data_IF_834426441171
#
_entry.id   IF_834426441171
#
_cell.length_a   1.000
_cell.length_b   1.000
_cell.length_c   1.000
_cell.angle_alpha   90.00
_cell.angle_beta   90.00
_cell.angle_gamma   90.00
#
_symmetry.space_group_name_H-M   'P 1'
#
loop_
_entity.id
_entity.type
_entity.pdbx_description
1 polymer ?
#
# COMPACT_ATOMS: atom_id res chain seq x y z
N UNK A 1 -29.59 6.94 7.96
CA UNK A 1 -28.11 6.11 7.99
C UNK A 1 -27.82 5.68 8.87
N UNK A 2 -28.12 5.74 10.37
CA UNK A 2 -27.49 5.26 11.13
C UNK A 2 -27.74 3.23 11.08
N UNK A 3 -29.25 3.07 10.24
CA UNK A 3 -29.26 1.51 9.54
C UNK A 3 -28.35 0.97 8.86
N UNK A 4 -27.69 2.78 7.93
CA UNK A 4 -26.86 1.78 6.21
C UNK A 4 -25.58 1.76 6.96
N UNK A 5 -25.07 2.70 8.21
CA UNK A 5 -23.91 2.18 8.05
C UNK A 5 -23.39 1.11 9.25
N UNK A 6 -24.74 0.31 9.96
CA UNK A 6 -24.61 -0.72 11.26
C UNK A 6 -24.80 -2.00 9.78
N UNK A 7 -25.48 -1.62 8.66
CA UNK A 7 -25.18 -3.00 7.52
C UNK A 7 -24.14 -2.95 7.04
N UNK A 8 -23.15 -1.92 6.29
CA UNK A 8 -22.15 -1.47 6.47
C UNK A 8 -20.95 -2.38 6.72
N UNK A 9 -20.87 -1.98 8.18
CA UNK A 9 -20.21 -2.48 9.25
C UNK A 9 -20.47 -3.83 9.61
N UNK A 10 -21.66 -4.83 9.26
CA UNK A 10 -21.40 -6.31 9.43
C UNK A 10 -20.81 -6.52 8.08
N UNK A 11 -21.30 -6.18 6.67
CA UNK A 11 -20.87 -6.68 5.69
C UNK A 11 -18.95 -6.47 5.36
N UNK A 12 -18.55 -5.14 5.62
CA UNK A 12 -17.10 -5.01 5.91
C UNK A 12 -16.59 -6.05 6.77
N UNK A 13 -16.84 -6.35 7.72
CA UNK A 13 -16.98 -7.78 8.94
C UNK A 13 -16.76 -8.81 8.77
N UNK A 14 -18.02 -9.14 7.42
CA UNK A 14 -17.90 -10.42 6.93
C UNK A 14 -16.85 -10.78 6.28
N UNK A 15 -16.81 -9.82 5.46
CA UNK A 15 -15.77 -9.48 3.85
C UNK A 15 -14.54 -10.20 4.75
N UNK A 16 -14.10 -9.14 5.68
CA UNK A 16 -12.74 -9.36 5.92
C UNK A 16 -12.39 -10.65 6.56
N UNK A 17 -13.48 -10.99 7.71
CA UNK A 17 -13.24 -12.67 7.80
C UNK A 17 -13.64 -13.00 6.96
N UNK A 18 -13.73 -13.21 5.47
CA UNK A 18 -13.46 -14.28 4.42
C UNK A 18 -12.33 -14.52 3.95
N UNK A 19 -11.46 -12.83 4.04
CA UNK A 19 -10.04 -12.58 3.25
C UNK A 19 -9.04 -13.50 4.49
N UNK A 20 -9.57 -13.50 5.96
CA UNK A 20 -8.63 -13.80 7.05
C UNK A 20 -8.69 -15.79 6.27
N UNK A 21 -9.72 -16.14 6.41
CA UNK A 21 -10.04 -17.71 5.93
C UNK A 21 -9.34 -18.07 5.18
N UNK A 22 -9.37 -17.34 3.78
CA UNK A 22 -9.06 -17.38 2.61
C UNK A 22 -7.58 -17.33 2.46
N UNK A 23 -6.87 -16.80 3.29
CA UNK A 23 -5.35 -16.25 3.63
C UNK A 23 -4.85 -17.39 3.87
N UNK A 24 -5.36 -17.78 5.39
CA UNK A 24 -4.99 -19.42 6.38
C UNK A 24 -4.95 -20.54 5.28
N UNK A 25 -6.15 -20.43 4.36
CA UNK A 25 -6.50 -21.26 3.47
C UNK A 25 -5.13 -21.46 2.34
N UNK A 26 -4.93 -20.58 1.55
CA UNK A 26 -3.64 -19.99 0.87
C UNK A 26 -2.26 -20.46 1.17
N UNK A 27 -2.01 -19.91 2.68
CA UNK A 27 -0.93 -20.39 3.02
C UNK A 27 -0.84 -21.97 3.31
N UNK A 28 -1.99 -22.77 3.71
CA UNK A 28 -1.72 -23.97 3.94
C UNK A 28 -0.91 -24.67 2.41
N UNK A 29 -1.97 -24.39 1.28
CA UNK A 29 -1.99 -25.36 -0.05
C UNK A 29 -0.41 -24.53 -0.94
N UNK A 30 -0.66 -23.38 -0.76
CA UNK A 30 0.51 -23.27 -1.80
C UNK A 30 2.01 -22.71 -1.70
N UNK A 31 1.80 -23.42 0.21
CA UNK A 31 3.32 -23.34 0.98
C UNK A 31 4.36 -22.47 0.26
N UNK A 32 3.69 -21.14 0.54
CA UNK A 32 4.22 -19.73 0.03
C UNK A 32 6.17 -20.27 0.99
N UNK A 33 6.94 -20.73 -0.79
CA UNK A 33 8.18 -21.00 -0.18
C UNK A 33 9.11 -20.53 0.24
N UNK A 34 8.84 -19.26 1.56
CA UNK A 34 8.90 -18.49 2.62
C UNK A 34 8.80 -18.92 3.91
N UNK A 35 8.09 -19.98 4.07
CA UNK A 35 7.76 -20.64 5.47
C UNK A 35 8.34 -21.79 5.49
N UNK A 36 9.92 -22.08 6.23
CA UNK A 36 10.12 -23.65 6.83
C UNK A 36 9.65 -23.86 7.65
N UNK A 37 8.20 -23.79 7.65
CA UNK A 37 7.85 -24.97 8.92
C UNK A 37 6.53 -25.96 7.88
N UNK A 38 6.52 -27.26 8.78
CA UNK A 38 5.57 -28.32 8.29
C UNK A 38 4.05 -27.48 7.84
N UNK A 39 3.37 -27.67 7.46
CA UNK A 39 2.33 -27.47 7.26
C UNK A 39 0.92 -28.08 8.14
N UNK A 40 1.39 -29.05 8.73
CA UNK A 40 0.35 -29.44 10.40
C UNK A 40 0.38 -28.21 11.02
N UNK A 41 1.49 -27.41 11.09
CA UNK A 41 2.22 -26.45 12.39
C UNK A 41 1.19 -24.71 11.93
N UNK A 42 0.89 -25.12 10.61
CA UNK A 42 0.47 -23.22 10.25
C UNK A 42 -1.07 -23.31 11.14
N UNK A 43 -1.88 -24.32 11.45
CA UNK A 43 -2.88 -24.48 11.83
C UNK A 43 -2.56 -23.86 13.59
N UNK A 44 -2.23 -24.34 13.85
CA UNK A 44 -1.51 -24.32 15.28
C UNK A 44 -1.04 -22.77 15.56
N UNK A 45 0.04 -22.19 15.08
CA UNK A 45 0.43 -21.41 14.30
C UNK A 45 -0.62 -20.03 14.14
N UNK A 46 -1.53 -20.24 13.55
CA UNK A 46 -3.11 -19.56 13.21
C UNK A 46 -3.54 -19.13 14.90
N UNK A 47 -4.33 -20.36 15.20
CA UNK A 47 -4.73 -21.06 16.67
C UNK A 47 -3.90 -19.61 17.72
N UNK A 48 -2.47 -19.99 17.87
CA UNK A 48 -1.82 -19.10 18.48
C UNK A 48 -1.55 -17.27 17.73
N UNK A 49 -1.62 -16.74 17.01
CA UNK A 49 -2.27 -15.66 16.16
C UNK A 49 -3.00 -15.07 17.04
N UNK A 50 -4.54 -16.12 16.90
CA UNK A 50 -6.14 -15.57 17.43
C UNK A 50 -6.03 -15.23 18.85
N UNK A 51 -5.23 -16.57 19.67
CA UNK A 51 -4.99 -16.27 21.27
C UNK A 51 -4.25 -15.01 21.60
N UNK A 52 -3.19 -14.58 21.22
CA UNK A 52 -2.21 -13.47 21.20
C UNK A 52 -2.97 -12.18 21.06
N UNK A 53 -3.99 -12.16 19.73
CA UNK A 53 -4.39 -11.23 19.09
C UNK A 53 -5.72 -10.89 20.17
N UNK A 54 -6.18 -11.96 21.18
CA UNK A 54 -7.14 -11.89 22.14
C UNK A 54 -7.07 -11.20 23.04
N UNK A 55 -5.45 -11.31 23.46
CA UNK A 55 -5.14 -11.06 24.62
C UNK A 55 -4.53 -9.41 24.42
N UNK A 56 -3.95 -8.92 22.87
CA UNK A 56 -3.83 -7.92 22.49
C UNK A 56 -4.81 -6.77 22.61
N UNK A 57 -6.47 -7.30 22.30
CA UNK A 57 -7.76 -6.41 22.46
C UNK A 57 -8.10 -6.32 23.82
N UNK A 58 -7.41 -7.02 24.94
CA UNK A 58 -7.66 -6.67 26.38
C UNK A 58 -6.76 -5.26 27.03
N UNK A 59 -6.08 -4.24 25.83
CA UNK A 59 -5.18 -3.34 25.89
C UNK A 59 -6.59 -2.23 26.12
N UNK A 60 -7.69 -2.47 25.38
CA UNK A 60 -8.23 -1.06 25.21
C UNK A 60 -9.03 -1.31 26.69
N UNK A 61 -9.08 -1.66 27.76
CA UNK A 61 -9.72 -2.08 28.99
C UNK A 61 -8.35 -1.42 29.96
N UNK A 62 -7.21 -1.15 29.59
CA UNK A 62 -6.85 -0.78 30.79
C UNK A 62 -6.86 0.57 31.14
N UNK A 63 -6.70 1.41 32.51
CA UNK A 63 -7.22 2.53 32.79
C UNK A 63 -5.57 3.17 32.71
N UNK A 64 -6.21 4.20 31.37
CA UNK A 64 -4.85 5.09 31.17
C UNK A 64 -5.16 6.31 30.87
N UNK A 65 -4.10 7.30 31.17
CA UNK A 65 -4.68 8.74 31.16
C UNK A 65 -3.93 9.26 29.64
N UNK A 66 -4.49 10.35 28.46
CA UNK A 66 -4.30 10.48 27.23
C UNK A 66 -2.39 10.92 27.73
N UNK A 67 -1.63 11.93 28.86
CA UNK A 67 -0.48 11.26 28.81
C UNK A 67 0.85 10.70 29.35
N UNK A 68 0.15 9.41 29.70
CA UNK A 68 0.80 8.01 29.63
C UNK A 68 0.97 7.38 28.34
N UNK A 69 -0.72 7.47 27.71
CA UNK A 69 -0.17 6.95 25.99
C UNK A 69 0.65 7.74 25.36
N UNK A 70 0.76 9.31 25.62
CA UNK A 70 1.73 10.21 24.58
C UNK A 70 3.12 9.60 25.14
N UNK A 71 3.62 9.39 26.35
CA UNK A 71 4.66 9.65 26.75
C UNK A 71 5.30 7.75 25.98
N UNK A 72 4.42 6.90 26.71
CA UNK A 72 4.40 5.68 25.65
C UNK A 72 4.71 5.41 24.26
N UNK A 73 3.66 6.27 23.38
CA UNK A 73 3.93 6.48 21.82
C UNK A 73 5.20 7.10 21.60
N UNK A 74 5.84 7.94 22.04
CA UNK A 74 6.96 8.52 22.07
C UNK A 74 8.14 7.61 22.06
N UNK A 75 8.25 6.48 22.70
CA UNK A 75 8.99 5.52 23.27
C UNK A 75 9.30 4.63 22.34
N UNK A 76 7.88 4.67 21.46
CA UNK A 76 7.36 3.51 20.70
C UNK A 76 8.27 4.06 19.42
N UNK A 77 7.77 5.55 19.01
CA UNK A 77 8.32 6.33 17.60
C UNK A 77 9.50 6.08 17.38
N UNK A 78 10.59 6.33 19.22
CA UNK A 78 12.05 5.80 19.11
C UNK A 78 12.56 4.73 18.79
N UNK A 79 12.07 3.78 18.98
CA UNK A 79 11.86 2.29 19.43
C UNK A 79 12.04 1.53 18.05
N UNK A 80 10.80 2.19 17.03
CA UNK A 80 10.81 1.86 15.87
C UNK A 80 12.02 2.72 14.56
N UNK A 81 12.35 3.74 15.36
CA UNK A 81 13.21 4.65 14.43
C UNK A 81 14.45 3.98 14.23
N UNK A 82 14.90 3.62 16.10
CA UNK A 82 16.35 3.20 16.07
C UNK A 82 16.14 1.80 15.63
N UNK A 83 15.20 0.89 14.99
CA UNK A 83 14.84 -0.28 14.41
C UNK A 83 15.18 -0.16 13.18
N UNK A 84 14.35 0.74 12.61
CA UNK A 84 14.79 1.10 11.37
C UNK A 84 15.82 1.94 10.63
N UNK A 85 17.12 2.38 11.43
CA UNK A 85 18.31 3.03 11.22
C UNK A 85 19.37 1.76 11.10
N UNK A 86 19.16 0.67 12.40
CA UNK A 86 19.81 -0.67 12.35
C UNK A 86 19.66 -1.33 10.97
N UNK A 87 18.31 -1.23 10.66
CA UNK A 87 17.86 -2.19 9.48
C UNK A 87 18.89 -1.10 8.22
N UNK A 88 18.66 -0.02 7.69
CA UNK A 88 19.10 0.77 6.97
C UNK A 88 20.62 0.45 7.13
N UNK A 89 21.31 0.47 8.02
CA UNK A 89 22.77 0.35 7.85
C UNK A 89 23.49 -1.10 7.32
N UNK A 90 22.28 -2.12 8.34
CA UNK A 90 23.13 -3.62 8.00
C UNK A 90 21.95 -4.31 6.78
N UNK A 91 20.93 -3.68 6.55
CA UNK A 91 20.43 -4.56 5.07
C UNK A 91 21.30 -4.38 3.90
N UNK A 92 22.15 -4.99 3.21
CA UNK A 92 22.08 -5.04 2.37
C UNK A 92 21.31 -4.97 1.27
N UNK A 93 20.41 -3.94 0.82
CA UNK A 93 19.13 -3.74 -0.19
C UNK A 93 20.27 -3.20 -1.59
N UNK A 94 19.77 -3.93 -2.55
CA UNK A 94 19.84 -3.75 -3.78
C UNK A 94 18.79 -2.98 -4.91
N UNK A 95 18.42 -2.23 -5.17
CA UNK A 95 16.96 -1.96 -6.07
C UNK A 95 17.09 -3.30 -7.21
N UNK A 96 15.60 -3.36 -7.18
CA UNK A 96 15.01 -4.91 -8.15
C UNK A 96 13.87 -4.35 -9.02
N UNK A 97 13.57 -5.07 -10.00
CA UNK A 97 12.46 -5.34 -11.00
C UNK A 97 12.32 -3.51 -11.32
N UNK A 98 11.12 -2.78 -11.33
CA UNK A 98 10.64 -1.34 -11.81
C UNK A 98 11.53 -0.53 -10.51
N UNK A 99 11.49 -0.58 -9.65
CA UNK A 99 12.59 -0.11 -9.23
C UNK A 99 13.92 0.08 -8.97
N UNK A 100 14.31 -0.78 -9.42
CA UNK A 100 15.91 -0.79 -10.22
C UNK A 100 16.11 0.05 -11.64
N UNK A 101 14.97 -0.44 -12.81
CA UNK A 101 14.36 0.82 -13.35
C UNK A 101 14.83 2.17 -13.96
N UNK A 102 14.09 2.19 -12.43
CA UNK A 102 13.57 3.66 -11.91
C UNK A 102 15.08 4.46 -11.50
N UNK A 103 15.31 3.76 -10.90
CA UNK A 103 16.53 4.03 -9.89
C UNK A 103 18.03 4.22 -11.16
N UNK A 104 18.02 3.23 -11.80
CA UNK A 104 19.04 3.38 -13.25
C UNK A 104 18.77 4.31 -14.27
N UNK A 105 17.20 4.66 -14.72
CA UNK A 105 17.41 5.69 -15.82
C UNK A 105 17.49 7.44 -14.90
N UNK A 106 16.94 7.06 -13.38
CA UNK A 106 17.58 8.28 -12.49
C UNK A 106 19.25 8.37 -12.61
N UNK A 107 19.65 7.68 -12.36
CA UNK A 107 21.34 7.93 -12.43
C UNK A 107 21.66 8.29 -13.57
N UNK A 108 21.05 7.55 -14.60
CA UNK A 108 21.84 7.43 -16.56
C UNK A 108 21.84 8.66 -16.84
N UNK A 109 20.39 9.63 -16.96
CA UNK A 109 19.80 10.99 -16.80
C UNK A 109 20.65 12.28 -15.91
N UNK A 110 21.11 12.08 -14.80
CA UNK A 110 22.04 12.69 -14.14
C UNK A 110 23.27 12.65 -14.58
N UNK A 111 24.21 11.56 -14.95
CA UNK A 111 25.15 11.23 -15.68
C UNK A 111 25.24 11.63 -17.60
N UNK A 112 24.47 12.23 -17.80
CA UNK A 112 24.14 12.99 -19.61
C UNK A 112 24.32 11.34 -20.09
N UNK A 113 23.67 10.46 -20.06
CA UNK A 113 23.90 8.98 -20.54
C UNK A 113 22.18 8.83 -21.18
N UNK A 114 22.14 7.80 -22.26
CA UNK A 114 20.94 7.45 -22.23
C UNK A 114 19.92 6.74 -21.62
N UNK A 115 18.56 7.26 -20.82
CA UNK A 115 18.05 7.03 -19.83
C UNK A 115 17.64 5.55 -19.64
N UNK A 116 17.92 4.27 -20.56
CA UNK A 116 17.71 3.63 -21.00
C UNK A 116 18.73 2.73 -20.55
N UNK A 117 19.98 3.15 -20.70
CA UNK A 117 21.26 2.44 -20.61
C UNK A 117 21.52 1.58 -19.43
N UNK A 118 21.50 0.14 -19.08
CA UNK A 118 22.05 -0.64 -18.11
C UNK A 118 20.68 -1.18 -17.56
N UNK A 119 19.34 -0.93 -18.42
CA UNK A 119 18.22 -1.37 -18.62
C UNK A 119 17.85 -2.34 -19.94
N UNK A 120 17.37 -4.16 -19.22
CA UNK A 120 17.24 -5.17 -20.11
C UNK A 120 16.28 -4.45 -21.79
N UNK A 121 16.58 -5.22 -22.81
CA UNK A 121 15.96 -4.56 -24.24
C UNK A 121 14.64 -4.59 -24.40
N UNK A 122 14.20 -5.87 -23.49
CA UNK A 122 12.63 -5.78 -23.13
C UNK A 122 11.84 -4.52 -22.59
N UNK A 123 12.53 -3.70 -22.04
CA UNK A 123 12.02 -2.77 -21.01
C UNK A 123 12.71 -1.48 -21.48
N UNK A 124 13.35 -1.35 -22.42
CA UNK A 124 13.79 -0.12 -23.62
C UNK A 124 12.71 0.94 -23.84
N UNK A 125 11.46 0.72 -23.46
CA UNK A 125 10.33 1.90 -23.47
C UNK A 125 9.87 1.54 -22.25
N UNK A 126 10.25 1.55 -21.28
CA UNK A 126 9.99 1.16 -19.50
C UNK A 126 9.16 3.00 -19.21
N UNK A 127 9.46 3.92 -19.06
CA UNK A 127 8.51 4.88 -18.98
C UNK A 127 7.94 5.54 -19.65
N UNK A 128 7.61 5.04 -21.20
CA UNK A 128 6.03 5.18 -21.81
C UNK A 128 5.48 4.36 -21.76
N UNK A 129 5.92 2.70 -21.28
CA UNK A 129 4.70 1.62 -21.25
C UNK A 129 4.19 2.03 -19.31
N UNK A 130 4.94 2.52 -18.33
CA UNK A 130 4.36 2.94 -17.26
C UNK A 130 4.31 4.13 -16.62
N UNK A 131 3.56 4.85 -17.48
CA UNK A 131 3.52 6.40 -16.46
C UNK A 131 3.02 6.81 -15.20
N UNK A 132 2.68 5.27 -14.62
CA UNK A 132 2.49 5.08 -13.03
C UNK A 132 3.46 5.30 -12.54
N UNK A 133 4.69 5.00 -13.02
CA UNK A 133 5.97 4.89 -12.00
C UNK A 133 6.63 6.56 -11.83
N UNK A 134 6.12 7.22 -12.88
CA UNK A 134 6.88 8.74 -13.10
C UNK A 134 7.27 9.87 -12.07
N UNK A 135 5.90 9.48 -11.21
CA UNK A 135 6.13 10.29 -10.07
C UNK A 135 7.87 9.82 -8.93
N UNK A 136 7.20 8.71 -9.03
CA UNK A 136 8.61 7.68 -8.22
C UNK A 136 9.97 8.13 -9.05
N UNK A 137 10.17 8.21 -10.05
CA UNK A 137 11.04 8.71 -10.88
C UNK A 137 11.56 9.89 -10.48
N UNK A 138 10.60 10.93 -10.58
CA UNK A 138 11.12 12.51 -10.27
C UNK A 138 11.34 12.35 -9.12
N UNK A 139 11.02 12.20 -8.13
CA UNK A 139 11.53 12.19 -6.74
C UNK A 139 12.28 11.62 -6.49
N UNK A 140 13.15 10.58 -7.16
CA UNK A 140 14.45 9.68 -6.96
C UNK A 140 15.46 10.62 -8.10
N UNK A 141 14.51 11.14 -8.94
CA UNK A 141 15.73 11.68 -9.59
C UNK A 141 16.46 13.07 -9.13
N UNK A 142 15.63 13.41 -8.73
CA UNK A 142 15.27 15.17 -7.24
C UNK A 142 16.83 14.70 -6.11
N UNK A 143 16.21 13.49 -5.96
CA UNK A 143 16.85 12.91 -4.72
C UNK A 143 18.33 12.96 -5.11
N UNK A 144 18.94 11.97 -5.94
CA UNK A 144 20.31 11.60 -6.19
C UNK A 144 20.76 13.10 -7.38
N UNK A 145 20.22 14.02 -7.87
CA UNK A 145 20.60 15.14 -8.03
C UNK A 145 21.36 16.19 -7.00
N UNK A 146 20.22 16.01 -6.20
CA UNK A 146 20.46 17.01 -4.95
C UNK A 146 22.26 15.88 -4.44
N UNK A 147 22.15 14.79 -4.07
CA UNK A 147 23.21 13.74 -3.33
C UNK A 147 24.07 14.18 -5.04
N UNK A 148 24.32 14.20 -5.77
CA UNK A 148 25.29 14.32 -6.67
C UNK A 148 26.09 15.50 -6.83
N UNK A 149 24.68 16.67 -6.48
CA UNK A 149 25.42 17.84 -6.33
C UNK A 149 26.67 18.29 -5.27
N UNK A 150 26.00 17.84 -3.94
CA UNK A 150 26.58 17.71 -2.46
C UNK A 150 28.27 17.07 -2.65
N UNK A 151 28.11 15.68 -3.17
CA UNK A 151 28.46 14.87 -2.60
C UNK A 151 29.81 14.25 -3.81
N UNK A 152 29.49 14.16 -5.10
CA UNK A 152 30.12 13.90 -6.26
C UNK A 152 29.60 12.66 -6.79
N UNK A 153 28.94 11.71 -5.69
CA UNK A 153 28.34 10.63 -6.10
C UNK A 153 26.81 10.55 -5.83
N UNK A 154 26.37 9.19 -6.57
CA UNK A 154 25.02 9.00 -6.38
C UNK A 154 24.80 7.62 -5.88
N UNK A 155 23.98 7.47 -4.47
CA UNK A 155 23.85 6.12 -3.71
C UNK A 155 22.53 6.16 -3.28
N UNK A 156 21.74 4.95 -3.16
CA UNK A 156 20.51 5.08 -2.26
C UNK A 156 20.21 5.80 -0.91
N UNK A 157 20.91 6.57 -0.30
CA UNK A 157 21.33 7.05 0.71
C UNK A 157 20.14 8.43 1.15
N UNK A 158 19.74 8.51 0.04
CA UNK A 158 18.66 9.98 0.03
C UNK A 158 17.13 9.32 0.34
N UNK A 159 17.38 8.89 -1.18
CA UNK A 159 15.92 8.00 -1.07
C UNK A 159 15.41 6.92 -0.34
N UNK A 160 16.38 6.54 0.64
CA UNK A 160 16.13 5.39 1.42
C UNK A 160 16.13 6.17 3.15
N UNK A 161 16.79 7.67 3.19
CA UNK A 161 16.15 8.24 4.24
C UNK A 161 14.84 9.09 4.30
N UNK A 162 14.58 9.34 3.25
CA UNK A 162 13.42 9.98 2.84
C UNK A 162 12.16 9.09 2.64
N UNK A 163 12.25 7.95 2.58
CA UNK A 163 11.40 6.65 2.55
C UNK A 163 10.89 6.22 4.02
N UNK A 164 12.62 6.27 4.91
CA UNK A 164 12.40 6.08 6.58
C UNK A 164 11.31 7.33 7.12
N UNK A 165 11.63 8.54 6.91
CA UNK A 165 11.14 9.67 7.74
C UNK A 165 9.39 9.04 7.27
N UNK A 166 9.26 8.76 6.45
CA UNK A 166 7.73 8.83 5.49
C UNK A 166 7.35 7.77 6.81
N UNK A 167 7.74 6.64 6.63
CA UNK A 167 7.50 5.68 7.36
C UNK A 167 7.39 5.87 9.11
N UNK A 168 7.83 6.70 9.31
CA UNK A 168 7.70 7.19 10.83
C UNK A 168 6.73 8.33 10.91
N UNK A 169 6.63 9.55 10.12
CA UNK A 169 5.53 9.87 9.87
C UNK A 169 4.08 9.56 9.85
N UNK A 170 4.10 8.00 9.02
CA UNK A 170 2.83 7.76 9.48
C UNK A 170 2.85 6.71 10.31
N UNK A 171 3.66 6.08 11.28
CA UNK A 171 3.43 6.00 12.35
C UNK A 171 2.66 6.64 13.28
N UNK A 172 3.48 7.98 13.09
CA UNK A 172 3.53 8.92 14.43
C UNK A 172 2.01 9.36 13.64
N UNK A 173 1.88 9.47 12.97
CA UNK A 173 0.43 11.10 12.28
C UNK A 173 -0.90 8.97 12.59
N UNK A 174 -0.77 7.96 12.50
CA UNK A 174 -1.55 6.57 13.01
C UNK A 174 -1.37 6.93 14.44
N UNK A 175 -0.90 7.13 15.30
CA UNK A 175 -0.79 7.24 16.68
C UNK A 175 -1.70 8.76 16.97
N UNK A 176 -1.64 9.93 15.90
CA UNK A 176 -2.22 11.05 16.47
C UNK A 176 -3.98 10.90 15.69
N UNK A 177 -3.75 10.16 14.99
CA UNK A 177 -5.59 9.84 14.65
C UNK A 177 -6.00 8.97 15.57
N UNK A 178 -5.30 8.08 15.87
CA UNK A 178 -5.88 7.10 17.31
C UNK A 178 -6.24 8.08 18.45
N UNK A 179 -5.64 8.99 19.03
CA UNK A 179 -5.60 9.73 19.87
C UNK A 179 -6.69 10.77 19.74
N UNK A 180 -7.21 11.09 18.27
CA UNK A 180 -8.15 11.62 18.07
C UNK A 180 -9.74 10.81 17.82
N UNK A 181 -9.68 9.92 17.86
CA UNK A 181 -10.57 9.11 17.79
C UNK A 181 -11.30 8.18 18.67
N UNK A 182 -10.41 7.88 19.54
CA UNK A 182 -10.37 6.85 20.69
C UNK A 182 -10.14 7.42 21.65
N UNK A 183 -10.69 6.71 23.09
CA UNK A 183 -9.86 6.76 24.23
C UNK A 183 -8.22 6.34 24.40
N UNK A 184 -7.68 6.59 25.38
CA UNK A 184 -5.85 6.73 25.53
C UNK A 184 -5.91 5.03 25.43
N UNK A 185 -6.30 3.58 26.50
CA UNK A 185 -6.31 3.04 26.29
C UNK A 185 -6.62 2.28 24.54
N UNK A 186 -7.79 2.59 23.42
CA UNK A 186 -7.72 1.70 22.80
C UNK A 186 -6.56 2.35 21.47
N UNK A 187 -6.21 3.81 21.71
CA UNK A 187 -5.10 4.52 21.04
C UNK A 187 -3.71 3.63 20.92
N UNK A 188 -4.17 3.48 22.78
CA UNK A 188 -2.42 2.38 23.14
C UNK A 188 -2.65 1.17 22.08
N UNK A 189 -3.61 0.18 22.18
CA UNK A 189 -3.54 -0.88 21.33
C UNK A 189 -2.92 -0.71 19.75
N UNK A 190 -3.59 0.55 19.48
CA UNK A 190 -3.39 1.00 17.64
C UNK A 190 -1.96 1.12 17.73
N UNK A 191 -0.94 1.67 18.94
CA UNK A 191 -0.19 2.07 18.59
C UNK A 191 0.94 0.62 18.75
N UNK A 192 0.49 0.05 19.83
CA UNK A 192 1.39 -1.51 19.93
C UNK A 192 1.08 -2.08 18.37
N UNK A 193 -0.41 -2.29 17.77
CA UNK A 193 -0.37 -3.19 16.01
C UNK A 193 0.43 -2.28 14.93
N UNK A 194 0.97 -1.18 15.52
CA UNK A 194 1.69 -0.26 14.64
C UNK A 194 2.89 -1.00 14.61
N UNK A 195 3.82 -1.10 16.04
CA UNK A 195 4.94 -1.49 16.53
C UNK A 195 4.89 -3.43 15.85
N UNK A 196 3.73 -4.32 15.28
CA UNK A 196 3.68 -5.49 14.79
C UNK A 196 3.89 -5.50 13.57
N UNK A 197 3.44 -4.28 12.86
CA UNK A 197 3.26 -4.46 10.95
C UNK A 197 4.50 -4.33 10.71
N UNK A 198 5.35 -5.33 11.02
CA UNK A 198 6.96 -5.34 9.88
C UNK A 198 7.04 -4.89 8.99
N UNK A 199 6.28 -4.23 7.78
CA UNK A 199 6.65 -3.15 6.56
C UNK A 199 7.32 -1.74 7.32
N UNK A 200 6.64 -1.23 8.51
CA UNK A 200 7.30 -0.24 9.30
C UNK A 200 8.89 0.04 9.23
N UNK A 201 9.36 -1.52 9.40
CA UNK A 201 10.88 -1.89 9.32
C UNK A 201 11.58 -2.31 7.92
N UNK A 202 10.85 -3.69 7.35
CA UNK A 202 10.97 -4.33 5.99
C UNK A 202 11.23 -3.65 4.94
N UNK A 203 10.33 -2.14 4.84
CA UNK A 203 10.39 -1.21 3.71
C UNK A 203 11.43 -0.16 3.94
N UNK A 204 11.83 0.20 5.01
CA UNK A 204 12.83 0.97 5.08
C UNK A 204 13.84 1.47 4.26
N UNK A 205 14.58 0.59 3.45
CA UNK A 205 15.49 1.06 2.18
C UNK A 205 14.90 0.19 1.06
N UNK A 206 13.80 -0.27 0.84
CA UNK A 206 12.89 -0.22 -0.16
C UNK A 206 11.88 0.53 -0.57
N UNK A 207 12.62 1.89 -0.97
CA UNK A 207 11.75 3.01 -1.25
C UNK A 207 11.09 3.14 -2.59
N UNK A 208 10.00 2.34 -2.38
CA UNK A 208 8.97 1.70 -3.80
C UNK A 208 7.43 2.62 -3.16
N UNK A 209 7.05 2.84 -4.42
CA UNK A 209 5.41 3.07 -4.61
C UNK A 209 4.52 3.02 -3.39
N UNK A 210 4.76 1.56 -2.93
CA UNK A 210 4.17 0.92 -1.72
C UNK A 210 4.45 1.63 -0.13
N UNK A 211 5.59 1.85 0.26
CA UNK A 211 6.18 2.41 1.31
C UNK A 211 5.76 4.06 1.05
N UNK A 212 6.26 4.71 0.07
CA UNK A 212 6.42 6.18 -0.38
C UNK A 212 4.70 6.33 -0.08
N UNK A 213 4.35 5.80 -0.83
CA UNK A 213 2.59 6.03 -0.56
C UNK A 213 2.01 5.99 0.39
N UNK A 214 2.64 5.42 1.58
CA UNK A 214 1.89 5.54 2.90
C UNK A 214 1.93 6.85 3.63
N UNK A 215 2.79 7.38 3.75
CA UNK A 215 2.57 8.25 4.63
C UNK A 215 1.84 9.53 3.79
N UNK A 216 1.47 10.06 2.51
CA UNK A 216 0.86 10.60 2.14
C UNK A 216 -0.89 9.96 2.58
N UNK A 217 -0.91 8.95 2.11
CA UNK A 217 -2.43 8.30 2.73
C UNK A 217 -2.69 8.88 4.13
N UNK A 218 -1.80 8.55 4.90
CA UNK A 218 -1.98 8.64 6.57
C UNK A 218 -2.37 9.92 6.87
N UNK A 219 -1.09 10.84 6.38
CA UNK A 219 -1.18 12.43 6.37
C UNK A 219 -2.96 12.78 5.83
N UNK A 220 -3.12 12.37 4.41
CA UNK A 220 -4.38 12.90 4.09
C UNK A 220 -5.26 12.64 5.15
N UNK A 221 -5.40 11.57 5.32
CA UNK A 221 -6.44 10.87 6.02
C UNK A 221 -6.34 11.82 7.44
N UNK A 222 -5.26 12.18 8.19
CA UNK A 222 -5.11 12.90 9.34
C UNK A 222 -5.57 13.83 9.16
N UNK A 223 -5.39 14.65 8.16
CA UNK A 223 -5.47 16.21 7.58
C UNK A 223 -6.87 16.22 7.61
N UNK A 224 -7.83 14.99 7.08
CA UNK A 224 -9.12 15.19 6.81
C UNK A 224 -10.06 14.83 7.73
N UNK A 225 -9.56 14.36 8.80
CA UNK A 225 -10.16 14.17 10.45
C UNK A 225 -9.92 15.48 11.15
N UNK A 226 -8.86 16.35 10.86
CA UNK A 226 -8.87 17.70 11.59
C UNK A 226 -9.91 18.39 10.72
N UNK A 227 -10.13 18.01 9.25
CA UNK A 227 -11.24 19.03 9.25
C UNK A 227 -12.60 19.03 9.53
N UNK A 228 -13.14 17.84 9.93
CA UNK A 228 -14.02 17.77 10.76
C UNK A 228 -14.36 17.68 11.93
N UNK A 229 -13.06 18.05 12.52
CA UNK A 229 -13.34 18.19 14.28
C UNK A 229 -12.99 20.42 14.14
N UNK A 230 -12.32 20.69 13.03
CA UNK A 230 -12.19 22.09 12.81
C UNK A 230 -13.03 22.69 12.02
N UNK A 231 -13.68 22.53 10.87
CA UNK A 231 -14.14 23.30 9.83
C UNK A 231 -13.06 24.00 8.75
N UNK A 232 -11.91 23.64 9.05
CA UNK A 232 -10.95 24.67 8.94
C UNK A 232 -10.73 24.25 6.87
N UNK A 233 -11.24 25.09 6.26
CA UNK A 233 -10.98 24.55 4.73
C UNK A 233 -9.31 24.00 4.32
N UNK A 234 -8.80 24.98 4.42
CA UNK A 234 -7.03 24.76 4.07
C UNK A 234 -7.26 23.32 4.82
N UNK A 235 -7.19 22.31 5.79
CA UNK A 235 -7.03 21.19 5.75
C UNK A 235 -7.66 20.03 4.86
N UNK A 236 -8.45 20.51 4.42
CA UNK A 236 -9.13 20.10 3.26
C UNK A 236 -8.67 20.27 1.93
N UNK A 237 -7.86 21.41 1.10
CA UNK A 237 -7.13 21.54 0.68
C UNK A 237 -6.03 20.82 0.74
N UNK A 238 -5.23 20.73 1.58
CA UNK A 238 -4.22 19.55 2.36
C UNK A 238 -4.31 18.47 1.96
N UNK A 239 -5.62 17.48 2.23
CA UNK A 239 -6.16 16.46 2.33
C UNK A 239 -5.90 16.00 0.50
N UNK A 240 -6.97 17.03 -0.36
CA UNK A 240 -7.10 16.92 -1.46
C UNK A 240 -6.03 16.59 -1.97
N UNK A 241 -4.63 17.57 -1.81
CA UNK A 241 -3.34 18.01 -2.45
C UNK A 241 -2.47 16.74 -2.12
N UNK A 242 -3.02 15.70 -1.02
CA UNK A 242 -1.97 14.41 -0.26
C UNK A 242 -2.50 13.51 -1.22
N UNK A 243 -3.96 13.45 -1.20
CA UNK A 243 -4.62 12.33 -2.23
C UNK A 243 -4.59 12.43 -3.66
N UNK A 244 -4.01 13.29 -4.33
CA UNK A 244 -3.20 13.87 -5.43
C UNK A 244 -1.89 13.23 -5.74
N UNK A 245 -1.30 13.57 -4.88
CA UNK A 245 0.41 12.95 -4.79
C UNK A 245 0.24 11.34 -4.47
N UNK A 246 -0.39 10.61 -3.35
CA UNK A 246 -0.96 9.48 -3.29
C UNK A 246 -1.02 8.48 -4.66
N UNK A 247 -1.89 9.53 -5.32
CA UNK A 247 -2.73 8.74 -7.03
C UNK A 247 -1.80 8.94 -7.74
N UNK A 248 -0.94 9.80 -7.56
CA UNK A 248 0.16 9.72 -8.61
C UNK A 248 1.62 9.04 -8.14
N UNK A 249 1.65 9.08 -7.18
CA UNK A 249 2.70 7.71 -6.45
C UNK A 249 2.01 6.62 -6.66
N UNK A 250 0.85 5.78 -6.45
CA UNK A 250 -0.05 4.60 -6.46
C UNK A 250 -1.56 5.07 -7.02
N UNK A 251 -2.28 4.39 -8.08
CA UNK A 251 -3.27 4.57 -8.54
C UNK A 251 -4.13 4.41 -7.38
N UNK A 252 -4.03 3.02 -6.52
CA UNK A 252 -5.09 2.86 -5.47
C UNK A 252 -5.90 3.73 -4.43
N UNK A 253 -4.38 4.79 -4.54
CA UNK A 253 -5.10 6.08 -3.42
C UNK A 253 -5.90 6.40 -3.39
N UNK A 254 -6.56 6.42 -4.77
CA UNK A 254 -7.69 7.05 -5.17
C UNK A 254 -8.78 6.19 -4.08
N UNK A 255 -9.18 5.25 -3.54
CA UNK A 255 -9.99 4.22 -3.00
C UNK A 255 -10.15 5.22 -1.76
N UNK A 256 -8.96 6.24 -1.30
CA UNK A 256 -9.06 7.07 -0.28
C UNK A 256 -10.24 8.41 -0.08
N UNK A 257 -9.80 9.09 -1.55
CA UNK A 257 -10.95 10.06 -2.16
C UNK A 257 -12.16 9.17 -2.17
N UNK A 258 -12.67 8.20 -2.68
CA UNK A 258 -13.60 7.74 -2.79
C UNK A 258 -14.40 7.60 -1.27
N UNK A 259 -13.84 6.81 -0.57
CA UNK A 259 -14.19 6.66 1.25
C UNK A 259 -14.51 8.15 1.60
N UNK A 260 -13.53 8.92 1.55
CA UNK A 260 -14.02 10.39 2.09
C UNK A 260 -15.06 11.33 1.25
N UNK A 261 -15.01 11.00 0.09
CA UNK A 261 -16.48 11.63 -0.78
C UNK A 261 -17.91 11.16 0.12
N UNK A 262 -17.69 9.71 0.44
CA UNK A 262 -19.12 8.92 0.95
C UNK A 262 -19.04 8.93 2.37
N UNK A 263 -18.03 9.41 3.15
CA UNK A 263 -18.00 9.67 4.61
C UNK A 263 -18.58 11.57 4.69
N UNK A 264 -18.23 12.03 3.76
CA UNK A 264 -18.76 13.73 3.97
C UNK A 264 -19.96 13.48 3.19
N UNK A 265 -20.40 12.37 2.42
CA UNK A 265 -21.87 12.52 1.85
C UNK A 265 -22.70 12.00 3.38
N UNK A 266 -21.94 11.32 3.90
CA UNK A 266 -22.25 10.33 4.99
C UNK A 266 -22.95 11.61 6.67
N UNK A 267 -22.28 12.79 6.37
CA UNK A 267 -21.94 13.67 7.75
C UNK A 267 -22.75 15.07 6.62
N UNK A 268 -23.66 14.99 5.59
CA UNK A 268 -24.32 16.04 5.07
C UNK A 268 -23.13 17.22 5.04
N UNK A 269 -22.24 17.02 4.49
CA UNK A 269 -20.96 18.47 4.15
C UNK A 269 -21.56 18.83 2.57
N UNK A 270 -21.70 20.10 2.46
CA UNK A 270 -21.92 21.25 1.71
C UNK A 270 -20.94 20.83 0.47
N UNK A 271 -22.23 20.91 -0.96
CA UNK A 271 -21.48 20.48 -1.87
C UNK A 271 -20.00 21.41 -2.45
N UNK A 272 -20.00 22.30 -1.81
CA UNK A 272 -18.38 23.31 -1.91
C UNK A 272 -17.46 22.84 -1.31
N UNK A 273 -17.54 21.80 -0.59
CA UNK A 273 -16.35 20.89 0.12
C UNK A 273 -15.81 20.15 -0.90
N UNK A 274 -16.74 19.42 -1.39
CA UNK A 274 -16.28 18.30 -2.22
C UNK A 274 -15.60 18.93 -3.68
N UNK A 275 -15.62 20.19 -3.84
CA UNK A 275 -15.27 20.86 -5.01
C UNK A 275 -13.32 21.23 -4.07
N UNK A 276 -13.85 21.54 -2.75
CA UNK A 276 -12.51 22.01 -2.09
C UNK A 276 -11.37 20.97 -2.17
N UNK A 277 -11.48 19.81 -2.05
CA UNK A 277 -11.11 18.21 -2.21
C UNK A 277 -10.43 18.29 -3.89
N UNK A 278 -11.19 18.03 -4.39
CA UNK A 278 -11.09 17.29 -5.91
C UNK A 278 -10.52 18.70 -6.46
N UNK A 279 -10.95 19.69 -6.42
CA UNK A 279 -10.12 20.46 -7.38
C UNK A 279 -8.42 20.83 -7.32
N UNK A 280 -8.03 20.46 -5.74
CA UNK A 280 -6.36 20.89 -5.31
C UNK A 280 -5.80 19.15 -6.01
N UNK A 281 -6.60 18.28 -5.99
CA UNK A 281 -6.33 16.79 -6.65
C UNK A 281 -6.24 16.67 -7.53
N UNK A 282 -7.22 17.14 -8.51
CA UNK A 282 -6.52 17.27 -9.89
C UNK A 282 -5.52 18.39 -10.61
N UNK A 283 -5.49 19.46 -9.90
CA UNK A 283 -3.82 20.25 -10.19
C UNK A 283 -2.91 19.73 -9.48
N UNK A 284 -2.55 19.11 -8.36
CA UNK A 284 -1.59 18.29 -8.36
C UNK A 284 -1.20 17.01 -9.51
N UNK A 285 -2.36 16.67 -9.91
CA UNK A 285 -2.02 15.00 -10.75
C UNK A 285 -1.43 15.43 -11.76
N UNK A 286 -1.69 17.01 -12.67
CA UNK A 286 -1.75 17.50 -13.25
C UNK A 286 -0.35 18.24 -13.34
N UNK A 287 0.63 19.01 -12.51
CA UNK A 287 1.05 19.37 -12.10
C UNK A 287 2.31 18.32 -12.16
N UNK A 288 2.17 17.64 -11.38
CA UNK A 288 3.24 15.96 -11.41
C UNK A 288 3.56 15.30 -12.71
N UNK A 289 2.61 15.12 -13.50
CA UNK A 289 2.50 14.88 -14.81
C UNK A 289 3.23 15.74 -15.92
N UNK A 290 3.45 16.81 -15.83
CA UNK A 290 3.30 17.52 -16.64
C UNK A 290 5.39 17.61 -16.32
N UNK A 291 5.69 17.32 -15.17
CA UNK A 291 7.04 17.88 -14.83
C UNK A 291 7.86 16.82 -14.81
N UNK A 292 7.12 15.57 -14.69
CA UNK A 292 7.96 13.99 -14.95
C UNK A 292 8.03 13.97 -16.20
N UNK A 293 6.76 14.23 -17.46
CA UNK A 293 7.12 14.33 -19.05
C UNK A 293 8.25 15.33 -19.22
N UNK A 294 8.41 16.36 -19.01
CA UNK A 294 9.58 17.27 -18.85
C UNK A 294 10.66 16.81 -18.51
N UNK A 295 11.07 16.00 -17.59
CA UNK A 295 12.32 15.69 -17.01
C UNK A 295 12.53 14.45 -17.76
N UNK A 296 11.44 14.04 -18.45
CA UNK A 296 11.58 12.51 -18.94
C UNK A 296 12.04 12.52 -20.75
N UNK A 297 11.87 14.18 -21.33
CA UNK A 297 11.78 14.34 -22.42
C UNK A 297 10.40 13.28 -23.12
N UNK A 298 9.52 12.72 -22.71
CA UNK A 298 8.82 12.04 -23.58
C UNK A 298 7.29 12.74 -23.46
N UNK A 299 7.32 12.69 -25.01
CA UNK A 299 6.02 13.86 -25.29
C UNK A 299 4.52 12.87 -24.79
N UNK A 300 3.00 13.42 -24.61
CA UNK A 300 1.90 13.24 -24.60
C UNK A 300 1.59 11.76 -25.78
N UNK A 301 2.44 12.25 -26.73
CA UNK A 301 1.86 11.25 -27.47
C UNK A 301 2.14 9.80 -27.71
N UNK A 302 3.27 9.95 -27.21
CA UNK A 302 3.97 8.75 -27.19
C UNK A 302 3.14 7.89 -25.69
N UNK A 303 3.19 8.74 -24.72
CA UNK A 303 2.60 8.13 -23.78
C UNK A 303 1.37 7.50 -24.33
N UNK A 304 0.38 8.05 -24.90
CA UNK A 304 -0.93 7.62 -25.57
C UNK A 304 -0.51 6.26 -26.68
N UNK A 305 0.65 6.48 -27.53
CA UNK A 305 1.00 5.08 -27.84
C UNK A 305 1.34 3.60 -27.57
N UNK A 306 1.99 4.22 -26.33
CA UNK A 306 2.77 3.18 -25.74
C UNK A 306 2.36 2.16 -24.28
N UNK A 307 2.17 3.45 -23.37
CA UNK A 307 1.27 3.02 -22.46
C UNK A 307 0.29 1.63 -21.94
N UNK A 308 0.42 1.27 -21.18
CA UNK A 308 -0.63 -0.03 -21.10
C UNK A 308 -2.24 0.95 -20.87
N UNK A 309 -3.14 0.38 -21.28
CA UNK A 309 -4.46 0.58 -20.91
C UNK A 309 -5.49 0.39 -19.51
N UNK A 310 -6.07 0.66 -18.77
CA UNK A 310 -6.62 0.19 -17.42
C UNK A 310 -6.62 -0.94 -17.60
N UNK A 311 -7.25 -1.50 -18.42
CA UNK A 311 -7.58 -2.69 -19.04
C UNK A 311 -6.92 -4.21 -18.71
N UNK A 312 -5.53 -3.33 -19.19
CA UNK A 312 -4.63 -4.61 -19.16
C UNK A 312 -4.28 -4.96 -18.14
N UNK A 313 -4.53 -4.33 -16.85
CA UNK A 313 -4.11 -5.10 -15.39
C UNK A 313 -5.11 -5.73 -14.80
N UNK A 314 -6.92 -5.33 -15.80
CA UNK A 314 -8.09 -6.07 -15.05
C UNK A 314 -7.81 -7.48 -15.94
N UNK A 315 -7.27 -7.64 -17.43
CA UNK A 315 -6.92 -8.53 -17.96
C UNK A 315 -6.07 -9.59 -17.40
N UNK A 316 -4.63 -9.14 -17.16
CA UNK A 316 -3.56 -9.75 -16.56
C UNK A 316 -4.20 -10.19 -15.22
N UNK A 317 -5.07 -9.73 -14.58
CA UNK A 317 -5.53 -10.00 -12.95
C UNK A 317 -6.61 -11.32 -13.28
N UNK A 318 -6.98 -11.55 -14.44
CA UNK A 318 -8.34 -12.36 -14.76
C UNK A 318 -7.60 -13.37 -14.67
N UNK A 319 -6.63 -14.46 -14.21
CA UNK A 319 -6.57 -15.81 -14.12
C UNK A 319 -5.26 -16.20 -13.49
N UNK A 320 -5.09 -17.20 -12.56
CA UNK A 320 -4.02 -17.54 -12.17
C UNK A 320 -4.30 -16.68 -10.47
N UNK A 321 -3.32 -16.37 -9.69
CA UNK A 321 -3.46 -15.84 -8.68
C UNK A 321 -3.62 -14.60 -8.42
N UNK A 322 -4.31 -13.77 -9.79
CA UNK A 322 -4.76 -12.17 -10.13
C UNK A 322 -2.80 -11.93 -9.94
N UNK A 323 -1.71 -12.31 -10.11
CA UNK A 323 -0.57 -11.33 -9.97
C UNK A 323 -0.25 -10.81 -11.43
N UNK A 324 1.18 -10.73 -11.45
CA UNK A 324 2.07 -10.24 -12.90
C UNK A 324 1.82 -11.29 -13.42
N UNK A 325 1.65 -11.16 -14.99
CA UNK A 325 1.93 -12.30 -15.63
C UNK A 325 2.51 -12.01 -17.39
N UNK A 326 3.79 -12.54 -16.94
CA UNK A 326 4.93 -12.11 -18.54
C UNK A 326 4.11 -12.54 -19.89
N UNK A 327 3.03 -13.46 -20.29
CA UNK A 327 2.71 -13.65 -21.03
C UNK A 327 1.52 -12.81 -21.56
N UNK A 328 0.93 -11.87 -20.72
CA UNK A 328 0.20 -11.15 -20.79
C UNK A 328 0.91 -9.61 -21.19
N UNK A 329 2.09 -9.52 -19.93
CA UNK A 329 2.71 -8.14 -20.53
C UNK A 329 3.23 -7.90 -22.27
N UNK A 330 3.64 -9.32 -22.53
CA UNK A 330 4.18 -9.33 -23.75
C UNK A 330 3.12 -9.19 -24.98
N UNK A 331 1.77 -9.65 -24.46
CA UNK A 331 0.80 -10.24 -25.65
C UNK A 331 0.39 -8.68 -25.98
N UNK A 332 0.02 -7.51 -24.69
CA UNK A 332 -0.53 -6.05 -24.60
C UNK A 332 0.72 -5.38 -25.38
N UNK A 333 2.42 -5.84 -25.00
CA UNK A 333 3.24 -5.15 -25.06
C UNK A 333 3.40 -4.53 -27.19
N UNK A 334 2.63 -6.29 -27.53
CA UNK A 334 2.89 -5.71 -29.73
C UNK A 334 2.01 -5.28 -30.00
N UNK A 335 1.06 -4.49 -29.08
CA UNK A 335 0.19 -3.53 -29.80
C UNK A 335 0.69 -2.30 -29.30
N UNK A 336 0.04 -1.00 -30.13
CA UNK A 336 -0.05 -0.19 -30.19
C UNK A 336 -1.00 0.86 -30.05
N UNK A 337 -1.28 2.19 -29.49
CA UNK A 337 -2.49 2.69 -29.24
C UNK A 337 -3.37 2.33 -28.83
N UNK A 338 -4.99 2.64 -29.72
CA UNK A 338 -6.06 2.38 -29.22
C UNK A 338 -6.11 0.44 -29.67
N UNK A 339 -5.42 -0.09 -30.47
CA UNK A 339 -5.16 -1.54 -30.35
C UNK A 339 -4.73 -2.64 -29.23
N UNK A 340 -3.68 -1.74 -28.54
CA UNK A 340 -3.83 -2.59 -27.01
C UNK A 340 -5.32 -2.42 -26.02
N UNK A 341 -5.99 -1.25 -25.96
CA UNK A 341 -7.08 -1.64 -25.49
C UNK A 341 -8.08 -2.52 -26.07
N UNK A 342 -8.12 -2.71 -27.45
CA UNK A 342 -9.05 -3.72 -28.00
C UNK A 342 -8.29 -5.11 -28.11
N UNK A 343 -6.92 -5.35 -27.77
CA UNK A 343 -6.62 -6.97 -27.37
C UNK A 343 -6.35 -6.77 -26.18
N UNK A 344 -6.47 -6.28 -25.24
CA UNK A 344 -6.59 -6.53 -24.02
C UNK A 344 -8.01 -6.92 -23.51
N UNK A 345 -9.18 -6.07 -24.28
CA UNK A 345 -10.88 -6.43 -23.85
C UNK A 345 -11.11 -8.30 -24.50
N UNK A 346 -10.35 -8.04 -25.65
CA UNK A 346 -10.29 -9.55 -26.55
C UNK A 346 -9.62 -10.97 -25.50
N UNK A 347 -8.38 -10.67 -25.07
CA UNK A 347 -7.88 -11.76 -24.10
C UNK A 347 -8.78 -11.58 -22.81
N UNK A 348 -9.09 -10.42 -22.23
CA UNK A 348 -9.87 -10.67 -21.14
C UNK A 348 -11.58 -11.61 -21.28
N UNK A 349 -11.95 -11.66 -22.69
CA UNK A 349 -13.52 -12.05 -22.63
C UNK A 349 -13.00 -13.63 -22.93
N UNK A 350 -12.07 -13.83 -23.34
CA UNK A 350 -11.59 -14.91 -23.34
C UNK A 350 -11.07 -15.99 -22.32
N UNK A 351 -10.12 -15.37 -21.55
CA UNK A 351 -9.99 -15.95 -20.13
C UNK A 351 -11.40 -16.32 -19.20
N UNK A 352 -12.09 -15.40 -19.72
CA UNK A 352 -13.44 -15.17 -18.65
C UNK A 352 -14.45 -16.24 -19.27
N UNK A 353 -14.42 -16.78 -20.63
CA UNK A 353 -15.15 -17.88 -21.20
C UNK A 353 -14.50 -18.56 -20.86
N UNK A 354 -13.08 -19.01 -20.49
CA UNK A 354 -12.54 -20.27 -20.15
C UNK A 354 -12.99 -20.59 -18.56
N UNK A 355 -13.22 -19.96 -17.87
CA UNK A 355 -13.47 -19.73 -16.83
C UNK A 355 -14.79 -20.09 -16.49
N UNK A 356 -15.18 -21.85 -15.96
CA UNK A 356 -16.49 -22.26 -15.75
C UNK A 356 -16.73 -21.30 -14.35
N UNK A 357 -18.41 -21.16 -13.82
CA UNK A 357 -18.49 -20.59 -13.21
C UNK A 357 -18.13 -21.16 -11.89
N UNK A 358 -17.45 -22.20 -11.32
CA UNK A 358 -16.89 -22.97 -10.13
C UNK A 358 -15.15 -22.25 -10.45
N UNK A 359 -14.40 -22.55 -11.71
CA UNK A 359 -13.66 -21.86 -12.17
C UNK A 359 -13.19 -20.12 -11.23
N UNK A 360 -14.38 -19.80 -12.12
CA UNK A 360 -14.61 -18.32 -11.82
C UNK A 360 -14.05 -17.79 -9.97
N UNK A 361 -14.99 -18.85 -9.25
CA UNK A 361 -15.30 -18.73 -7.95
C UNK A 361 -14.06 -18.63 -7.39
N UNK A 362 -13.34 -19.79 -7.60
CA UNK A 362 -11.78 -20.80 -7.20
C UNK A 362 -10.56 -19.40 -7.61
N UNK A 363 -10.67 -18.73 -8.95
CA UNK A 363 -9.70 -17.65 -9.27
C UNK A 363 -10.07 -16.89 -8.05
N UNK A 364 -11.42 -16.27 -7.60
CA UNK A 364 -11.46 -15.47 -6.60
C UNK A 364 -10.58 -15.30 -5.34
N UNK A 365 -11.31 -16.83 -5.06
CA UNK A 365 -10.69 -17.36 -3.68
C UNK A 365 -9.05 -17.77 -3.33
N UNK A 366 -8.44 -18.04 -4.25
CA UNK A 366 -6.91 -17.86 -4.79
C UNK A 366 -6.57 -16.46 -4.76
N UNK A 367 -6.91 -15.50 -5.40
CA UNK A 367 -6.72 -14.11 -5.60
C UNK A 367 -7.06 -12.98 -4.17
N UNK A 368 -7.83 -13.61 -3.81
CA UNK A 368 -7.82 -13.33 -2.25
C UNK A 368 -6.94 -13.94 -1.41
N UNK A 369 -6.53 -15.27 -1.06
CA UNK A 369 -5.97 -15.70 -0.90
C UNK A 369 -4.32 -14.86 -0.68
N UNK A 370 -3.85 -15.08 -1.86
CA UNK A 370 -2.31 -14.27 -2.57
C UNK A 370 -2.57 -12.84 -1.71
N UNK A 371 -3.55 -11.98 -1.81
CA UNK A 371 -3.13 -10.76 -1.30
C UNK A 371 -3.29 -10.71 -0.08
N UNK A 372 -3.48 -11.63 1.15
CA UNK A 372 -4.04 -11.37 2.17
C UNK A 372 -3.06 -12.87 2.63
N UNK A 373 -2.37 -13.39 2.75
CA UNK A 373 -1.69 -14.18 3.19
C UNK A 373 -0.20 -13.91 3.86
N UNK A 374 0.68 -13.14 3.21
CA UNK A 374 1.49 -12.61 4.42
C UNK A 374 2.18 -11.40 4.02
N UNK A 375 2.99 -10.54 5.02
CA UNK A 375 4.00 -9.19 4.49
C UNK A 375 5.71 -9.67 4.25
N UNK A 376 5.96 -11.25 4.26
CA UNK A 376 7.12 -11.37 3.59
C UNK A 376 7.97 -11.25 2.84
N UNK A 377 7.16 -10.53 1.99
CA UNK A 377 7.64 -10.32 0.20
C UNK A 377 8.97 -9.84 -0.16
N UNK A 378 9.21 -8.64 1.62
CA UNK A 378 10.53 -8.49 1.38
C UNK A 378 11.93 -8.82 2.45
N UNK A 379 11.12 -9.89 3.33
CA UNK A 379 11.99 -10.55 4.17
C UNK A 379 12.97 -11.38 3.17
N UNK A 380 12.54 -12.28 2.00
CA UNK A 380 13.27 -12.57 1.18
C UNK A 380 14.73 -12.14 0.38
N UNK A 381 14.73 -10.60 0.30
CA UNK A 381 15.33 -9.80 -0.55
C UNK A 381 17.10 -9.22 0.33
N UNK A 382 16.56 -8.84 1.77
CA UNK A 382 17.29 -8.73 2.77
C UNK A 382 17.97 -9.75 3.35
N UNK A 383 17.71 -10.92 3.65
CA UNK A 383 18.11 -12.43 3.84
C UNK A 383 18.56 -13.56 2.97
N UNK A 384 18.94 -13.24 1.71
CA UNK A 384 19.82 -14.78 1.06
C UNK A 384 19.63 -15.83 1.84
N UNK A 385 18.79 -16.82 1.74
CA UNK A 385 18.36 -18.06 2.59
C UNK A 385 19.30 -18.12 4.05
N UNK A 386 19.42 -17.23 4.73
CA UNK A 386 20.24 -17.28 5.82
C UNK A 386 19.06 -17.85 7.23
N UNK A 387 19.64 -18.50 8.54
CA UNK A 387 19.26 -18.66 9.36
C UNK A 387 18.33 -17.44 9.67
N UNK A 388 18.86 -16.17 9.75
CA UNK A 388 18.41 -14.77 9.83
C UNK A 388 16.91 -14.81 9.07
N UNK A 389 17.24 -14.65 8.02
CA UNK A 389 15.69 -14.68 7.24
C UNK A 389 14.78 -15.55 7.54
N UNK A 390 15.14 -16.45 8.32
CA UNK A 390 14.16 -18.08 8.13
C UNK A 390 13.18 -17.32 9.39
N UNK A 391 14.03 -16.89 10.69
CA UNK A 391 13.39 -16.38 11.70
C UNK A 391 12.45 -15.11 11.61
N UNK A 392 12.90 -14.09 10.90
CA UNK A 392 12.26 -12.80 10.22
C UNK A 392 10.96 -13.45 9.67
N UNK A 393 10.68 -14.45 9.04
CA UNK A 393 9.56 -14.79 7.71
C UNK A 393 8.71 -14.91 8.58
N UNK A 394 9.48 -15.78 9.49
CA UNK A 394 7.94 -16.69 10.86
C UNK A 394 7.72 -15.71 11.65
N UNK A 395 8.43 -14.33 11.97
CA UNK A 395 7.77 -13.58 12.68
C UNK A 395 7.18 -12.71 12.28
N UNK A 396 7.64 -12.33 11.12
CA UNK A 396 6.14 -11.53 10.26
C UNK A 396 5.04 -12.23 9.44
N UNK A 397 5.23 -13.49 9.57
CA UNK A 397 3.99 -14.28 9.46
C UNK A 397 3.36 -13.89 10.92
N UNK A 398 3.64 -14.09 12.20
CA UNK A 398 2.76 -14.35 13.41
C UNK A 398 2.41 -12.80 13.69
N UNK A 399 3.64 -11.80 13.42
CA UNK A 399 2.87 -10.50 13.23
C UNK A 399 1.49 -10.40 12.75
N UNK A 400 1.80 -10.76 11.02
CA UNK A 400 0.74 -10.28 10.26
C UNK A 400 -0.82 -10.98 10.67
N UNK A 401 -0.93 -12.24 11.10
CA UNK A 401 -2.18 -13.38 11.09
C UNK A 401 -2.86 -12.20 12.64
N UNK A 402 -1.72 -12.13 13.81
CA UNK A 402 -2.07 -11.44 14.95
C UNK A 402 -2.72 -10.32 14.73
N UNK A 403 -2.08 -9.39 14.08
CA UNK A 403 -2.70 -8.12 13.77
C UNK A 403 -4.02 -8.58 12.92
N UNK A 404 -4.30 -9.20 11.57
CA UNK A 404 -5.16 -9.63 10.87
C UNK A 404 -6.84 -10.13 12.29
N UNK A 405 -6.24 -10.71 13.06
CA UNK A 405 -7.05 -11.34 14.03
C UNK A 405 -7.98 -10.30 14.81
N UNK A 406 -6.63 -9.15 15.18
CA UNK A 406 -6.78 -8.18 16.14
C UNK A 406 -7.76 -7.05 15.66
N UNK A 407 -7.43 -7.46 14.42
CA UNK A 407 -8.52 -6.02 13.97
C UNK A 407 -9.77 -6.34 13.55
N UNK A 408 -10.27 -7.59 12.89
CA UNK A 408 -11.26 -9.10 12.90
C UNK A 408 -12.16 -8.71 14.40
N UNK A 409 -11.57 -8.60 16.00
CA UNK A 409 -12.30 -8.57 16.69
C UNK A 409 -12.17 -7.24 17.13
N UNK A 410 -11.92 -5.97 16.41
CA UNK A 410 -12.66 -5.12 16.72
C UNK A 410 -13.51 -4.30 16.26
N UNK A 411 -13.39 -5.00 15.08
CA UNK A 411 -14.52 -4.93 13.92
C UNK A 411 -15.48 -5.72 14.55
N UNK A 412 -16.04 -6.03 15.33
CA UNK A 412 -17.20 -6.35 15.98
C UNK A 412 -17.87 -5.21 17.09
N UNK A 413 -17.01 -4.69 17.30
CA UNK A 413 -17.17 -3.59 18.57
C UNK A 413 -17.64 -2.28 17.91
N UNK A 414 -17.97 -2.15 16.71
CA UNK A 414 -18.29 -0.82 15.64
C UNK A 414 -18.52 0.40 16.20
N UNK A 415 -17.90 1.64 15.99
CA UNK A 415 -17.96 2.60 16.23
C UNK A 415 -18.06 3.81 14.63
N UNK A 416 -19.29 4.59 14.63
CA UNK A 416 -19.27 5.42 13.42
C UNK A 416 -17.76 6.11 13.44
N UNK A 417 -17.13 6.25 14.50
CA UNK A 417 -15.59 7.23 14.45
C UNK A 417 -15.11 6.32 13.24
N UNK A 418 -14.79 4.69 13.19
CA UNK A 418 -14.03 3.70 12.42
C UNK A 418 -14.51 3.80 11.01
N UNK A 419 -15.67 4.18 10.54
CA UNK A 419 -15.92 4.58 9.60
C UNK A 419 -15.77 4.53 7.82
N UNK A 420 -14.60 5.88 8.65
CA UNK A 420 -13.66 5.97 7.34
C UNK A 420 -12.84 4.70 7.05
N UNK A 421 -12.40 4.18 7.55
CA UNK A 421 -11.21 3.25 7.80
C UNK A 421 -11.84 2.14 7.22
N UNK A 422 -12.91 1.67 7.53
CA UNK A 422 -13.71 0.30 7.19
C UNK A 422 -14.35 0.45 5.56
N UNK A 423 -14.12 2.04 5.28
CA UNK A 423 -14.68 1.99 3.79
C UNK A 423 -13.30 2.31 2.62
N UNK A 424 -12.01 2.53 3.37
CA UNK A 424 -11.42 2.01 2.81
C UNK A 424 -10.24 0.57 2.58
N UNK A 425 -10.91 0.21 4.00
CA UNK A 425 -10.30 -1.54 4.32
C UNK A 425 -11.38 -2.21 2.98
N UNK A 426 -12.41 -1.85 2.83
CA UNK A 426 -13.82 -2.47 2.40
C UNK A 426 -13.57 -2.23 0.27
N UNK A 427 -12.96 -1.09 0.31
CA UNK A 427 -12.92 -0.58 -0.94
C UNK A 427 -11.80 -1.18 -1.63
N UNK A 428 -10.47 -1.43 -0.83
CA UNK A 428 -9.43 -2.30 -1.10
C UNK A 428 -9.39 -3.54 -1.56
N UNK A 429 -10.53 -4.27 -0.73
CA UNK A 429 -10.54 -5.29 -1.21
C UNK A 429 -11.23 -5.45 -2.56
N UNK A 430 -11.92 -4.64 -2.71
CA UNK A 430 -13.06 -4.87 -4.15
C UNK A 430 -12.19 -4.23 -4.91
N UNK A 431 -11.39 -3.09 -5.04
CA UNK A 431 -10.45 -2.69 -5.83
C UNK A 431 -9.63 -3.81 -6.04
N UNK A 432 -8.81 -5.09 -5.19
CA UNK A 432 -7.81 -5.99 -5.48
C UNK A 432 -8.72 -7.41 -5.86
N UNK A 433 -9.67 -7.19 -5.83
CA UNK A 433 -10.64 -8.40 -6.71
C UNK A 433 -10.56 -8.04 -8.02
N UNK A 434 -10.64 -6.70 -8.61
CA UNK A 434 -10.67 -6.49 -9.80
C UNK A 434 -9.55 -6.51 -10.43
N UNK A 435 -8.50 -5.49 -10.15
CA UNK A 435 -7.13 -5.49 -10.57
C UNK A 435 -5.88 -6.15 -10.27
N UNK A 436 -4.76 -6.28 -11.02
CA UNK A 436 -3.54 -6.80 -10.52
C UNK A 436 -3.29 -7.03 -8.83
N UNK A 437 -2.69 -7.98 -8.53
CA UNK A 437 -2.65 -8.20 -6.83
C UNK A 437 -1.49 -9.00 -6.08
N UNK A 438 -1.20 -8.53 -5.19
CA UNK A 438 -0.41 -8.86 -4.16
C UNK A 438 -0.16 -8.25 -2.59
N UNK A 439 0.69 -9.08 -2.26
CA UNK A 439 0.25 -8.69 -0.59
C UNK A 439 1.02 -7.12 -0.52
N UNK A 440 2.03 -6.98 -0.75
CA UNK A 440 2.04 -5.49 -0.64
C UNK A 440 1.50 -4.50 -0.99
N UNK A 441 0.54 -4.64 -1.89
CA UNK A 441 -0.54 -3.85 -2.30
C UNK A 441 -1.59 -3.17 -1.06
N UNK A 442 -1.44 -3.92 -0.01
CA UNK A 442 -2.17 -3.42 1.17
C UNK A 442 -1.54 -2.65 2.21
N UNK A 443 0.11 -2.51 1.98
CA UNK A 443 1.26 -1.66 2.56
C UNK A 443 0.54 -0.26 3.04
N UNK A 444 0.40 0.77 1.56
CA UNK A 444 0.16 2.03 1.80
C UNK A 444 -0.74 2.47 2.94
N UNK A 445 -2.49 1.79 2.93
CA UNK A 445 -3.23 1.13 3.60
C UNK A 445 -3.08 0.98 4.96
N UNK A 446 -2.44 -0.11 5.28
CA UNK A 446 -2.24 -1.21 6.82
C UNK A 446 -2.54 0.11 8.30
N UNK A 447 -1.75 1.43 8.20
CA UNK A 447 -2.02 1.95 8.72
C UNK A 447 -3.14 2.41 9.15
N UNK A 448 -4.14 3.01 8.37
CA UNK A 448 -5.39 3.26 8.67
C UNK A 448 -6.27 1.94 9.00
N UNK A 449 -6.02 0.90 8.53
CA UNK A 449 -6.58 -0.26 9.04
C UNK A 449 -6.33 -0.92 10.48
N UNK A 450 -5.19 -0.18 11.26
CA UNK A 450 -4.70 -0.52 12.70
C UNK A 450 -5.78 0.47 13.41
N UNK A 451 -6.47 1.42 13.02
CA UNK A 451 -7.35 2.05 13.92
C UNK A 451 -8.66 1.52 13.84
N UNK A 452 -8.72 0.32 13.38
CA UNK A 452 -10.28 0.02 13.26
C UNK A 452 -10.11 -0.81 14.83
#
# INVERSE_FOLDING_TARGET
MKHLTKYFNSISTITFAICIILAIYGTITYKTGLLPVPWLIIPICTGLCFFIASKLNKLENLNMTVDEYRRIAVIMCILLFTAQIITAIFADFTPINDLSYVCTGAKNLILNKNIYDDIPEVHNDYFEVYPNNHFLFTVIYLLYKIEFMLTGNITDTLPTALNLIGLNISYILMCRIAEMIHKPSKAFLCAVRGMLFTPLITYTSFFYTDSMTMPLVTSAAYFYLKFKKSGKITQLIICGTLIGMAYKMKGSSLILLIAVIIDMTMDKFKIKNFAVIILPCIIICKIISETALKILHISHETIKQKSFPLIHWIMMSADGRGGYNSADFLYTQSFTGDNKKSAALTRLAEKMHNQRFFGFLHHIAEKISYTWENFTFMAGYYYNDSFSSRIFIVVSFLCHFTLLFSILISMKKSTDKTFLFRLCLFGLIIFLLIWETRCRYLVSFFPLFLLI
#
